data_IF_161902471865
#
_entry.id   IF_161902471865
#
_cell.length_a   1.000
_cell.length_b   1.000
_cell.length_c   1.000
_cell.angle_alpha   90.00
_cell.angle_beta   90.00
_cell.angle_gamma   90.00
#
_symmetry.space_group_name_H-M   'P 1'
#
loop_
_entity.id
_entity.type
_entity.pdbx_description
1 polymer ?
#
# COMPACT_ATOMS: atom_id res chain seq x y z
N UNK A 1 -23.09 38.50 -25.96
CA UNK A 1 -23.38 37.64 -25.11
C UNK A 1 -24.18 38.06 -24.22
N UNK A 2 -25.42 37.07 -22.94
CA UNK A 2 -26.23 38.02 -22.05
C UNK A 2 -24.99 37.42 -20.66
N UNK A 3 -24.78 38.29 -19.72
CA UNK A 3 -23.96 38.41 -19.46
C UNK A 3 -24.54 38.87 -17.74
N UNK A 4 -24.02 37.84 -16.68
CA UNK A 4 -24.35 38.06 -15.15
C UNK A 4 -23.47 38.16 -13.89
N UNK A 5 -23.72 39.10 -13.21
CA UNK A 5 -22.41 39.75 -11.92
C UNK A 5 -23.04 39.15 -10.87
N UNK A 6 -21.67 38.06 -10.74
CA UNK A 6 -22.05 37.50 -9.26
C UNK A 6 -22.41 38.12 -7.92
N UNK A 7 -23.27 38.21 -7.30
CA UNK A 7 -23.42 38.94 -6.26
C UNK A 7 -22.31 38.51 -4.69
N UNK A 8 -21.75 37.66 -4.94
CA UNK A 8 -20.36 37.21 -3.94
C UNK A 8 -18.86 37.54 -4.63
N UNK A 9 -18.71 37.32 -5.60
CA UNK A 9 -17.09 37.72 -6.46
C UNK A 9 -17.25 38.75 -7.54
N UNK A 10 -18.35 39.23 -7.21
CA UNK A 10 -18.62 40.35 -7.95
C UNK A 10 -18.53 40.46 -10.13
N UNK A 11 -17.66 39.26 -10.56
CA UNK A 11 -17.41 38.65 -11.64
C UNK A 11 -18.17 38.52 -12.48
N UNK A 12 -18.46 39.04 -13.88
CA UNK A 12 -18.91 39.03 -14.58
C UNK A 12 -18.95 37.87 -15.45
N UNK A 13 -19.96 37.15 -15.66
CA UNK A 13 -19.57 35.58 -16.39
C UNK A 13 -21.26 35.68 -17.02
N UNK A 14 -20.79 34.74 -18.12
CA UNK A 14 -22.08 34.08 -18.86
C UNK A 14 -22.80 33.71 -18.56
N UNK A 15 -24.36 34.20 -18.72
CA UNK A 15 -25.76 33.61 -18.25
C UNK A 15 -26.13 32.50 -18.24
N UNK A 16 -25.23 31.28 -18.14
CA UNK A 16 -25.47 30.19 -18.71
C UNK A 16 -25.71 29.46 -17.59
N UNK A 17 -26.20 28.26 -17.59
CA UNK A 17 -26.06 27.16 -16.59
C UNK A 17 -24.52 26.35 -16.03
N UNK A 18 -23.85 26.49 -17.09
CA UNK A 18 -22.23 26.51 -16.94
C UNK A 18 -22.12 27.25 -15.48
N UNK A 19 -22.11 28.33 -15.51
CA UNK A 19 -21.79 29.32 -14.42
C UNK A 19 -22.39 29.81 -13.76
N UNK A 20 -23.98 29.48 -13.84
CA UNK A 20 -24.73 29.42 -12.61
C UNK A 20 -25.79 28.62 -12.15
N UNK A 21 -26.56 28.13 -11.40
CA UNK A 21 -27.18 27.31 -11.20
C UNK A 21 -28.41 27.75 -11.38
N UNK A 22 -29.77 26.75 -11.62
CA UNK A 22 -30.79 26.87 -12.03
C UNK A 22 -31.77 27.61 -10.80
N UNK A 23 -32.39 28.23 -10.95
CA UNK A 23 -33.32 28.80 -10.24
C UNK A 23 -35.00 29.38 -10.25
N UNK A 24 -36.15 28.56 -10.40
CA UNK A 24 -37.14 28.62 -10.84
C UNK A 24 -37.81 29.97 -10.51
N UNK A 25 -37.34 30.41 -9.17
CA UNK A 25 -37.72 31.92 -8.85
C UNK A 25 -37.48 32.78 -8.86
N UNK A 26 -36.53 33.20 -9.77
CA UNK A 26 -35.79 34.22 -10.33
C UNK A 26 -35.88 34.53 -11.67
N UNK A 27 -35.92 35.79 -11.89
CA UNK A 27 -36.33 36.93 -12.61
C UNK A 27 -35.46 35.74 -14.15
N UNK A 28 -34.42 36.03 -14.00
CA UNK A 28 -33.57 35.22 -15.14
C UNK A 28 -33.48 33.57 -15.27
N UNK A 29 -34.44 33.23 -14.79
CA UNK A 29 -34.05 31.56 -14.18
C UNK A 29 -32.97 30.82 -13.72
N UNK A 30 -31.78 31.93 -13.48
CA UNK A 30 -30.25 31.59 -12.77
C UNK A 30 -30.23 32.07 -11.27
N UNK A 31 -29.22 31.20 -10.53
CA UNK A 31 -28.87 31.74 -9.17
C UNK A 31 -28.06 33.37 -9.71
N UNK A 32 -28.49 34.23 -8.21
CA UNK A 32 -27.04 35.15 -8.28
C UNK A 32 -25.81 35.40 -8.07
N UNK A 33 -25.53 33.91 -7.69
CA UNK A 33 -24.53 33.61 -7.04
C UNK A 33 -23.74 32.67 -8.61
N UNK A 34 -22.25 32.50 -8.78
CA UNK A 34 -21.77 31.91 -9.53
C UNK A 34 -21.56 30.44 -9.09
N UNK A 35 -21.41 29.42 -9.85
CA UNK A 35 -21.52 27.88 -9.13
C UNK A 35 -20.37 27.78 -7.92
N UNK A 36 -18.97 28.17 -8.67
CA UNK A 36 -17.99 28.38 -7.61
C UNK A 36 -18.09 29.20 -6.20
N UNK A 37 -18.72 30.09 -6.09
CA UNK A 37 -18.81 30.79 -4.97
C UNK A 37 -19.96 29.85 -3.93
N UNK A 38 -21.12 29.57 -4.94
CA UNK A 38 -21.93 28.69 -4.22
C UNK A 38 -21.60 27.27 -3.53
N UNK A 39 -20.68 26.86 -4.27
CA UNK A 39 -20.00 25.84 -3.55
C UNK A 39 -19.35 25.92 -2.22
N UNK A 40 -18.31 27.32 -2.44
CA UNK A 40 -17.40 27.46 -1.23
C UNK A 40 -18.25 27.38 -0.30
N UNK A 41 -19.39 28.56 -0.45
CA UNK A 41 -20.52 28.76 0.22
C UNK A 41 -21.05 27.59 1.36
N UNK A 42 -21.50 26.72 0.64
CA UNK A 42 -22.05 25.73 0.70
C UNK A 42 -21.02 24.56 1.59
N UNK A 43 -19.61 24.40 1.27
CA UNK A 43 -18.47 24.05 1.64
C UNK A 43 -18.08 23.99 3.12
N UNK A 44 -18.22 25.53 3.45
CA UNK A 44 -18.66 26.45 4.89
C UNK A 44 -19.43 26.07 5.72
N UNK A 45 -20.83 25.97 4.99
CA UNK A 45 -21.77 25.79 5.77
C UNK A 45 -21.66 23.85 6.04
N UNK A 46 -21.03 23.59 5.17
CA UNK A 46 -21.30 22.07 6.00
C UNK A 46 -20.45 21.90 6.90
N UNK A 47 -19.17 22.32 6.90
CA UNK A 47 -17.95 22.61 8.00
C UNK A 47 -18.94 23.17 9.29
N UNK A 48 -19.60 24.87 9.09
CA UNK A 48 -19.75 24.75 10.66
C UNK A 48 -21.43 24.27 11.13
N UNK A 49 -22.18 23.52 10.58
CA UNK A 49 -23.13 22.92 10.76
C UNK A 49 -22.39 21.44 11.25
N UNK A 50 -23.18 21.34 12.85
CA UNK A 50 -23.04 19.75 13.66
C UNK A 50 -24.24 19.01 13.00
N UNK A 51 -23.69 18.32 12.73
CA UNK A 51 -24.19 17.08 12.32
C UNK A 51 -25.07 16.31 13.30
N UNK A 52 -26.11 16.48 13.60
CA UNK A 52 -27.01 15.67 14.58
C UNK A 52 -28.04 14.75 13.74
N UNK A 53 -27.73 13.79 13.42
CA UNK A 53 -28.85 12.55 13.15
C UNK A 53 -30.08 12.32 14.13
N UNK A 54 -31.06 12.20 13.74
CA UNK A 54 -32.19 11.80 14.42
C UNK A 54 -31.95 10.61 14.79
N UNK A 55 -31.75 10.67 16.14
CA UNK A 55 -31.86 9.56 17.27
C UNK A 55 -33.22 9.42 17.69
N UNK A 56 -34.06 9.84 17.47
CA UNK A 56 -35.83 9.14 17.93
C UNK A 56 -35.99 7.83 16.68
N UNK A 57 -36.49 6.62 17.29
CA UNK A 57 -36.77 5.56 16.69
C UNK A 57 -38.42 5.52 16.22
N UNK A 58 -39.37 7.24 16.62
CA UNK A 58 -40.58 6.83 16.65
C UNK A 58 -40.80 7.52 15.05
N UNK A 59 -39.84 8.02 14.63
CA UNK A 59 -39.86 8.99 13.47
C UNK A 59 -39.20 7.64 12.18
N UNK A 60 -40.51 7.58 11.29
CA UNK A 60 -39.91 6.54 10.38
C UNK A 60 -39.44 7.23 8.95
N UNK A 61 -38.61 6.69 8.20
CA UNK A 61 -38.35 6.66 7.01
C UNK A 61 -38.19 5.64 5.80
N UNK A 62 -38.59 5.92 4.84
CA UNK A 62 -39.02 5.14 3.50
C UNK A 62 -37.35 5.00 2.55
N UNK A 63 -36.90 4.00 2.64
CA UNK A 63 -35.81 3.56 1.75
C UNK A 63 -36.22 3.74 0.12
N UNK A 64 -35.72 4.29 -0.15
CA UNK A 64 -35.85 4.74 -2.01
C UNK A 64 -35.43 3.51 -2.60
N UNK A 65 -34.59 2.76 -2.33
CA UNK A 65 -33.98 1.35 -3.11
C UNK A 65 -34.80 0.23 -2.78
N UNK A 66 -35.41 -0.24 -1.60
CA UNK A 66 -36.24 -1.16 -1.26
C UNK A 66 -37.30 -0.64 -0.92
N UNK A 67 -38.08 0.14 -0.56
CA UNK A 67 -39.45 0.63 -0.36
C UNK A 67 -39.75 0.59 0.92
N UNK A 68 -39.06 -0.24 1.73
CA UNK A 68 -39.09 -0.70 3.48
C UNK A 68 -39.06 0.65 3.90
N UNK A 69 -39.64 0.57 5.26
CA UNK A 69 -39.83 1.82 6.47
C UNK A 69 -38.94 1.38 7.59
N UNK A 70 -37.76 1.90 7.35
CA UNK A 70 -36.82 1.80 9.09
C UNK A 70 -36.86 2.98 9.63
N UNK A 71 -36.91 2.76 10.99
CA UNK A 71 -36.63 3.72 12.09
C UNK A 71 -35.47 4.68 11.70
N UNK A 72 -35.63 6.19 11.47
CA UNK A 72 -34.80 7.55 11.04
C UNK A 72 -33.46 7.28 11.79
N UNK A 73 -32.95 6.41 12.23
CA UNK A 73 -32.05 6.23 13.10
C UNK A 73 -30.18 6.07 12.11
N UNK A 74 -29.28 6.05 12.57
CA UNK A 74 -27.76 6.41 12.05
C UNK A 74 -27.75 4.61 12.27
N UNK A 75 -28.92 3.35 12.44
CA UNK A 75 -28.51 1.90 12.45
C UNK A 75 -28.97 1.48 11.04
N UNK A 76 -29.97 2.22 10.74
CA UNK A 76 -30.57 1.95 9.16
C UNK A 76 -29.98 2.74 8.11
N UNK A 77 -29.42 4.07 8.33
CA UNK A 77 -29.05 4.95 7.57
C UNK A 77 -27.75 5.37 7.50
N UNK A 78 -27.06 5.73 6.56
CA UNK A 78 -26.06 6.86 6.56
C UNK A 78 -26.38 8.11 6.61
N UNK A 79 -25.51 8.69 7.62
CA UNK A 79 -25.41 10.66 7.72
C UNK A 79 -25.37 10.90 6.36
N UNK A 80 -25.78 11.93 6.54
CA UNK A 80 -26.08 12.69 4.85
C UNK A 80 -26.99 14.36 5.28
N UNK A 81 -26.41 15.20 4.55
CA UNK A 81 -26.70 16.37 4.75
C UNK A 81 -28.53 16.25 3.65
N UNK A 82 -29.36 15.49 4.49
CA UNK A 82 -30.54 15.04 3.96
C UNK A 82 -31.54 15.46 5.13
N UNK A 83 -32.71 15.28 4.65
CA UNK A 83 -33.88 14.94 5.74
C UNK A 83 -33.60 13.91 6.44
N UNK A 84 -33.58 14.93 8.17
CA UNK A 84 -33.23 14.25 9.17
C UNK A 84 -31.71 13.76 9.56
N UNK A 85 -30.88 14.42 8.83
CA UNK A 85 -29.49 13.99 8.84
C UNK A 85 -29.64 12.61 7.68
N UNK A 86 -30.14 11.84 7.63
CA UNK A 86 -30.05 10.65 7.19
C UNK A 86 -29.87 10.49 5.10
N UNK A 87 -29.22 9.49 4.76
CA UNK A 87 -29.66 9.38 3.55
C UNK A 87 -30.68 8.69 3.38
N UNK A 88 -31.40 8.39 1.81
CA UNK A 88 -32.76 8.21 1.25
C UNK A 88 -32.21 6.78 1.03
N UNK A 89 -31.28 5.74 0.93
CA UNK A 89 -30.92 4.56 1.02
C UNK A 89 -30.48 4.03 2.40
N UNK A 90 -31.45 2.77 2.62
CA UNK A 90 -30.63 2.02 3.82
C UNK A 90 -29.45 1.11 3.67
N UNK A 91 -28.27 0.94 4.76
CA UNK A 91 -27.40 0.64 4.53
C UNK A 91 -27.52 -0.28 3.58
N UNK A 92 -28.21 -1.42 3.87
CA UNK A 92 -28.14 -2.61 3.26
C UNK A 92 -27.94 -2.23 1.22
N UNK A 93 -28.78 -1.73 1.39
CA UNK A 93 -29.39 -1.25 -0.36
C UNK A 93 -27.95 -0.62 -0.78
N UNK A 94 -26.93 0.46 0.18
CA UNK A 94 -26.32 0.98 -0.09
C UNK A 94 -25.22 0.11 -0.11
N UNK A 95 -24.60 -0.75 0.26
CA UNK A 95 -23.92 -1.84 0.47
C UNK A 95 -23.88 -2.65 -0.59
N UNK A 96 -24.92 -3.23 -0.91
CA UNK A 96 -25.31 -3.91 -2.06
C UNK A 96 -24.89 -3.42 -3.14
N UNK A 97 -25.62 -2.05 -3.61
CA UNK A 97 -25.41 -1.07 -4.81
C UNK A 97 -23.73 -0.86 -4.82
N UNK A 98 -22.93 -0.61 -3.47
CA UNK A 98 -21.70 -0.89 -4.21
C UNK A 98 -20.61 -1.93 -4.34
N UNK A 99 -21.11 -3.01 -3.47
CA UNK A 99 -20.95 -4.49 -3.52
C UNK A 99 -21.18 -5.06 -5.35
N UNK A 100 -22.14 -4.54 -5.88
CA UNK A 100 -22.38 -5.69 -7.00
C UNK A 100 -21.70 -4.61 -7.73
N UNK A 101 -20.82 -3.86 -7.95
CA UNK A 101 -20.57 -3.46 -9.28
C UNK A 101 -19.43 -3.97 -9.42
N UNK A 102 -19.76 -4.78 -11.15
CA UNK A 102 -18.77 -5.87 -11.36
C UNK A 102 -17.54 -5.02 -11.82
N UNK A 103 -16.87 -5.53 -11.24
CA UNK A 103 -15.07 -4.60 -11.56
C UNK A 103 -14.78 -5.80 -12.67
N UNK A 104 -14.87 -5.61 -13.81
CA UNK A 104 -14.19 -6.02 -14.94
C UNK A 104 -12.57 -6.11 -14.93
N UNK A 105 -11.79 -7.04 -15.86
CA UNK A 105 -10.27 -6.72 -14.82
C UNK A 105 -9.54 -5.47 -15.73
N UNK A 106 -10.35 -4.83 -17.02
CA UNK A 106 -9.59 -3.97 -17.33
C UNK A 106 -9.88 -2.80 -16.22
N UNK A 107 -11.47 -2.50 -15.25
CA UNK A 107 -11.74 -1.55 -14.71
C UNK A 107 -10.63 -1.72 -13.39
N UNK A 108 -10.31 -2.57 -12.93
CA UNK A 108 -9.03 -3.26 -11.66
C UNK A 108 -7.57 -2.85 -12.25
N UNK A 109 -7.49 -2.53 -13.74
CA UNK A 109 -6.70 -2.48 -14.46
C UNK A 109 -6.58 -0.78 -14.17
N UNK A 110 -7.46 -0.40 -14.59
CA UNK A 110 -7.30 1.42 -14.84
C UNK A 110 -7.53 1.53 -13.18
N UNK A 111 -8.26 1.29 -12.19
CA UNK A 111 -7.98 1.34 -11.05
C UNK A 111 -6.32 1.13 -10.24
N UNK A 112 -6.43 -0.16 -10.41
CA UNK A 112 -4.35 -0.03 -10.26
C UNK A 112 -3.38 1.56 -10.70
N UNK A 113 -3.60 1.36 -12.05
CA UNK A 113 -2.55 2.71 -12.88
C UNK A 113 -3.08 4.12 -12.45
N UNK A 114 -4.19 4.61 -12.33
CA UNK A 114 -4.64 5.46 -11.65
C UNK A 114 -3.98 5.59 -10.25
N UNK A 115 -3.94 4.43 -9.26
CA UNK A 115 -3.90 4.67 -8.05
C UNK A 115 -2.17 4.96 -8.34
N UNK A 116 -1.78 4.57 -9.00
CA UNK A 116 -0.12 4.22 -9.15
C UNK A 116 0.38 5.97 -9.68
N UNK A 117 -0.22 6.43 -10.49
CA UNK A 117 -0.30 7.61 -11.10
C UNK A 117 -0.58 8.72 -9.51
N UNK A 118 -1.76 8.97 -9.13
CA UNK A 118 -1.75 9.86 -8.09
C UNK A 118 -0.86 9.08 -7.07
N UNK A 119 -0.13 8.14 -6.87
CA UNK A 119 0.80 7.86 -5.51
C UNK A 119 1.95 8.55 -6.17
N UNK A 120 2.15 8.64 -7.68
CA UNK A 120 3.41 9.54 -8.27
C UNK A 120 3.46 10.81 -7.87
N UNK A 121 2.39 11.61 -8.37
CA UNK A 121 2.31 13.07 -8.36
C UNK A 121 1.97 13.82 -7.11
N UNK A 122 1.76 12.48 -6.13
CA UNK A 122 1.86 12.93 -4.73
C UNK A 122 2.37 12.97 -3.65
N UNK A 123 3.34 11.99 -4.20
CA UNK A 123 4.95 11.29 -3.36
C UNK A 123 5.77 12.15 -2.18
N UNK A 124 5.72 13.42 -2.81
CA UNK A 124 6.09 14.29 -2.27
C UNK A 124 5.28 15.08 -0.91
N UNK A 125 4.23 15.30 -1.37
CA UNK A 125 3.06 15.81 -0.18
C UNK A 125 2.88 14.56 0.17
N UNK A 126 2.84 13.33 0.75
CA UNK A 126 2.80 12.50 1.35
C UNK A 126 4.06 12.44 2.26
N UNK A 127 5.15 12.23 1.54
CA UNK A 127 6.64 12.78 2.38
C UNK A 127 6.25 13.75 3.76
N UNK A 128 5.64 15.03 3.37
CA UNK A 128 5.88 16.19 3.90
C UNK A 128 4.58 15.83 5.15
N UNK A 129 4.07 15.55 4.96
CA UNK A 129 2.45 14.93 5.61
C UNK A 129 2.85 13.91 6.77
N UNK A 130 3.64 13.08 6.45
CA UNK A 130 4.13 12.37 7.62
C UNK A 130 5.34 12.63 8.22
N UNK A 131 5.94 13.33 7.49
CA UNK A 131 6.82 13.98 8.35
C UNK A 131 6.52 14.89 9.60
N UNK A 132 5.38 15.74 9.46
CA UNK A 132 4.59 16.65 10.15
C UNK A 132 4.27 15.48 11.52
N UNK A 133 3.33 14.31 11.15
CA UNK A 133 2.77 13.48 11.86
C UNK A 133 3.97 13.20 12.49
N UNK A 134 4.88 11.93 11.91
CA UNK A 134 5.72 12.06 13.10
C UNK A 134 6.70 13.33 14.06
N UNK A 135 6.97 14.23 13.86
CA UNK A 135 7.34 14.98 14.39
C UNK A 135 5.96 15.68 15.73
N UNK A 136 5.17 15.92 14.83
CA UNK A 136 3.80 15.77 16.26
C UNK A 136 3.20 14.72 17.31
N UNK A 137 3.79 13.74 16.65
CA UNK A 137 3.64 12.20 17.44
C UNK A 137 4.56 11.36 17.98
N UNK A 138 5.95 11.82 18.25
CA UNK A 138 6.76 11.50 17.88
C UNK A 138 7.08 10.18 19.28
N UNK A 139 6.18 11.00 20.64
CA UNK A 139 6.33 10.14 21.60
C UNK A 139 5.07 9.15 21.61
N UNK A 140 3.67 9.38 21.21
CA UNK A 140 2.52 8.58 20.83
C UNK A 140 3.45 7.24 19.88
N UNK A 141 4.31 7.64 19.12
CA UNK A 141 5.09 6.46 18.15
C UNK A 141 5.58 5.97 18.40
N UNK A 142 6.89 6.16 19.57
CA UNK A 142 7.55 5.66 20.90
C UNK A 142 6.96 4.40 21.57
N UNK A 143 5.76 5.31 22.47
CA UNK A 143 5.05 3.82 23.38
C UNK A 143 4.77 2.94 22.34
N UNK A 144 3.71 3.35 21.49
CA UNK A 144 2.96 2.22 20.65
C UNK A 144 3.89 1.07 19.73
N UNK A 145 5.58 1.66 19.42
CA UNK A 145 6.54 0.83 19.05
C UNK A 145 6.98 -0.26 20.06
N UNK A 146 7.14 0.14 21.82
CA UNK A 146 7.11 -0.22 22.76
C UNK A 146 5.81 -1.77 23.14
N UNK A 147 4.52 -0.85 23.25
CA UNK A 147 3.93 -2.09 22.94
C UNK A 147 3.41 -3.30 22.15
N UNK A 148 3.94 -2.58 20.59
CA UNK A 148 3.66 -3.69 19.19
C UNK A 148 5.04 -4.69 19.71
N UNK A 149 6.24 -4.22 20.14
CA UNK A 149 7.40 -5.02 20.74
C UNK A 149 6.65 -6.20 21.72
N UNK A 150 6.21 -5.25 22.76
CA UNK A 150 5.62 -6.75 24.19
C UNK A 150 4.44 -7.19 23.60
N UNK A 151 3.57 -7.05 22.24
CA UNK A 151 2.80 -7.99 21.97
C UNK A 151 3.29 -8.97 21.35
N UNK A 152 4.63 -8.90 20.36
CA UNK A 152 4.94 -9.52 19.57
C UNK A 152 6.39 -10.38 20.31
N UNK A 153 6.65 -10.56 21.03
CA UNK A 153 7.23 -10.96 21.77
C UNK A 153 7.47 -12.59 21.93
N UNK A 154 6.66 -13.20 21.49
CA UNK A 154 6.62 -14.65 21.03
C UNK A 154 6.73 -14.92 19.97
N UNK A 155 6.51 -14.17 18.87
CA UNK A 155 7.46 -14.39 17.27
C UNK A 155 8.62 -14.16 17.66
N UNK A 156 9.34 -13.03 17.94
CA UNK A 156 10.45 -13.41 18.43
C UNK A 156 10.81 -14.38 19.01
N UNK A 157 10.91 -14.64 20.09
CA UNK A 157 11.20 -15.79 20.45
C UNK A 157 11.32 -16.91 19.45
N UNK A 158 10.10 -17.35 19.29
CA UNK A 158 9.90 -18.17 17.93
C UNK A 158 10.99 -18.43 16.73
N UNK A 159 11.23 -17.25 16.27
CA UNK A 159 12.02 -16.97 15.11
C UNK A 159 13.58 -17.10 15.60
N UNK A 160 13.98 -16.79 17.05
CA UNK A 160 15.47 -16.62 17.88
C UNK A 160 15.16 -18.09 18.36
N UNK A 161 14.34 -19.10 18.19
CA UNK A 161 14.72 -20.59 18.61
C UNK A 161 14.85 -21.41 17.07
N UNK A 162 14.02 -21.15 16.06
CA UNK A 162 14.20 -21.34 14.89
C UNK A 162 15.75 -21.27 14.72
N UNK A 163 16.43 -20.01 15.03
CA UNK A 163 17.97 -19.53 14.56
C UNK A 163 18.48 -20.13 15.41
N UNK A 164 18.47 -20.60 16.29
CA UNK A 164 18.89 -21.00 17.45
C UNK A 164 19.29 -22.90 17.03
N UNK A 165 18.05 -23.68 16.59
CA UNK A 165 18.11 -25.31 16.58
C UNK A 165 18.39 -25.13 15.12
N UNK A 166 18.50 -24.35 14.30
CA UNK A 166 18.73 -24.54 12.80
C UNK A 166 20.14 -23.76 12.21
N UNK A 167 21.67 -24.13 12.69
CA UNK A 167 22.48 -23.46 11.99
C UNK A 167 22.61 -23.25 10.41
N UNK A 168 21.79 -23.81 9.58
CA UNK A 168 21.58 -23.46 7.95
C UNK A 168 21.05 -22.23 8.17
N UNK A 169 19.84 -22.20 8.45
CA UNK A 169 18.63 -21.16 8.27
C UNK A 169 19.62 -19.84 9.36
N UNK A 170 20.12 -19.89 10.35
CA UNK A 170 21.05 -19.04 11.02
C UNK A 170 22.14 -17.84 9.82
N UNK A 171 22.75 -19.36 9.43
CA UNK A 171 23.74 -19.09 8.40
C UNK A 171 23.22 -18.42 6.93
N UNK A 172 22.29 -18.75 6.26
CA UNK A 172 21.58 -18.36 5.12
C UNK A 172 20.76 -16.68 5.33
N UNK A 173 20.07 -16.54 6.66
CA UNK A 173 20.03 -15.22 7.25
C UNK A 173 20.75 -14.52 7.64
N UNK A 174 21.90 -14.42 7.84
CA UNK A 174 22.98 -13.73 7.91
C UNK A 174 23.52 -13.32 6.89
N UNK A 175 23.91 -14.33 6.19
CA UNK A 175 24.65 -13.58 4.58
C UNK A 175 23.50 -13.04 3.86
N UNK A 176 22.29 -13.25 3.84
CA UNK A 176 22.00 -12.63 3.02
C UNK A 176 21.65 -11.11 3.45
N UNK A 177 21.35 -10.71 4.91
CA UNK A 177 21.35 -9.86 5.50
C UNK A 177 22.47 -8.80 5.32
N UNK A 178 23.62 -9.68 5.05
CA UNK A 178 24.91 -9.12 4.55
C UNK A 178 24.75 -8.80 3.20
N UNK A 179 24.49 -9.65 2.19
CA UNK A 179 24.56 -8.87 0.48
C UNK A 179 23.68 -7.73 0.69
N UNK A 180 22.34 -8.07 1.33
CA UNK A 180 21.89 -6.77 1.28
C UNK A 180 22.11 -5.30 1.69
N UNK A 181 23.01 -5.34 2.91
CA UNK A 181 23.46 -4.33 3.70
C UNK A 181 24.64 -3.40 2.58
N UNK A 182 24.78 -4.79 2.11
CA UNK A 182 26.50 -4.34 1.31
C UNK A 182 26.12 -3.83 -0.17
N UNK A 183 25.08 -4.10 -0.79
CA UNK A 183 24.28 -3.66 -1.80
C UNK A 183 23.73 -2.15 -1.42
N UNK A 184 22.98 -2.30 -0.77
CA UNK A 184 21.88 -0.82 -0.36
C UNK A 184 22.06 0.17 0.70
N UNK A 185 23.63 -0.13 0.90
CA UNK A 185 23.94 1.20 2.40
C UNK A 185 25.31 1.90 1.62
N UNK A 186 24.70 2.96 1.97
CA UNK A 186 25.81 4.06 0.96
C UNK A 186 26.83 3.95 2.03
N UNK A 187 27.01 3.34 3.34
CA UNK A 187 28.07 3.70 4.30
C UNK A 187 28.47 2.26 4.52
N UNK A 188 27.88 1.25 4.17
CA UNK A 188 28.71 -0.35 5.14
C UNK A 188 30.36 -0.60 4.44
N UNK A 189 31.03 -0.32 5.94
CA UNK A 189 32.55 -0.79 5.91
C UNK A 189 33.42 -1.55 5.09
N UNK A 190 33.94 -1.10 4.06
CA UNK A 190 34.77 -2.14 3.23
C UNK A 190 34.99 -3.15 4.20
N UNK A 191 35.03 -4.37 3.27
CA UNK A 191 34.98 -5.52 3.99
C UNK A 191 33.60 -6.08 4.48
N UNK A 192 32.96 -6.63 3.93
CA UNK A 192 31.60 -7.28 3.90
C UNK A 192 32.14 -8.79 4.44
N UNK A 193 31.74 -9.40 5.41
CA UNK A 193 31.98 -10.48 6.14
C UNK A 193 31.55 -11.48 5.44
N UNK A 194 30.37 -11.57 4.41
CA UNK A 194 30.06 -12.61 3.24
C UNK A 194 31.10 -12.65 1.92
N UNK A 195 31.90 -11.82 1.40
CA UNK A 195 32.74 -12.18 0.67
C UNK A 195 34.05 -12.99 1.14
N UNK A 196 34.74 -13.19 2.16
CA UNK A 196 35.29 -14.26 2.67
C UNK A 196 34.99 -15.43 2.79
N UNK A 197 33.19 -15.95 2.46
CA UNK A 197 32.36 -17.12 2.84
C UNK A 197 32.55 -17.62 1.75
N UNK A 198 31.99 -16.64 0.47
CA UNK A 198 32.17 -16.98 -0.96
C UNK A 198 33.01 -16.44 -1.96
N UNK A 199 32.93 -17.02 -3.47
CA UNK A 199 34.52 -17.23 -4.32
C UNK A 199 33.65 -15.92 -5.42
N UNK A 200 33.22 -15.25 -4.90
CA UNK A 200 32.99 -13.90 -5.86
C UNK A 200 33.00 -12.41 -5.04
N UNK A 201 32.95 -11.34 -5.58
CA UNK A 201 33.17 -10.19 -5.10
C UNK A 201 31.87 -9.43 -5.45
N UNK A 202 31.28 -8.12 -4.01
CA UNK A 202 30.33 -7.30 -4.57
C UNK A 202 29.93 -7.17 -5.93
N UNK A 203 31.05 -6.55 -6.90
CA UNK A 203 31.27 -5.98 -7.94
C UNK A 203 30.90 -7.52 -9.47
N UNK A 204 31.38 -8.47 -8.50
CA UNK A 204 30.51 -9.74 -9.95
C UNK A 204 29.47 -9.61 -9.44
N UNK A 205 29.17 -9.49 -8.12
CA UNK A 205 27.24 -9.99 -7.98
C UNK A 205 26.47 -9.40 -8.80
N UNK A 206 26.66 -7.72 -8.48
CA UNK A 206 26.05 -6.92 -9.13
C UNK A 206 26.28 -6.83 -10.76
N UNK A 207 27.43 -7.21 -11.39
CA UNK A 207 27.05 -7.14 -12.83
C UNK A 207 26.73 -8.77 -13.25
N UNK A 208 26.50 -9.60 -12.28
CA UNK A 208 25.70 -10.77 -12.83
C UNK A 208 24.44 -10.63 -12.38
N UNK A 209 23.99 -9.79 -11.50
CA UNK A 209 22.65 -9.44 -11.35
C UNK A 209 21.75 -8.93 -12.50
N UNK A 210 22.85 -7.36 -12.70
CA UNK A 210 22.83 -6.54 -13.61
C UNK A 210 22.05 -7.32 -15.22
N UNK A 211 22.82 -8.11 -15.69
CA UNK A 211 23.01 -9.00 -16.79
C UNK A 211 21.80 -9.61 -17.22
N UNK A 212 21.14 -10.04 -15.78
CA UNK A 212 19.68 -10.69 -15.49
C UNK A 212 18.44 -10.27 -15.76
N UNK A 213 18.66 -8.83 -15.41
CA UNK A 213 17.12 -7.90 -15.31
C UNK A 213 16.45 -8.28 -16.69
N UNK A 214 15.24 -8.39 -16.19
CA UNK A 214 14.26 -8.57 -16.93
C UNK A 214 13.88 -6.66 -16.97
N UNK A 215 12.57 -6.93 -17.63
CA UNK A 215 11.99 -5.36 -18.41
C UNK A 215 11.14 -4.84 -17.46
N UNK A 216 12.09 -3.31 -17.26
CA UNK A 216 11.47 -2.66 -15.99
C UNK A 216 12.27 -3.50 -14.51
N UNK A 217 13.09 -3.91 -14.84
CA UNK A 217 14.06 -4.45 -13.11
C UNK A 217 15.03 -3.16 -13.29
N UNK A 218 15.18 -2.51 -12.30
CA UNK A 218 16.56 -1.56 -11.66
C UNK A 218 16.99 -1.30 -10.40
N UNK A 219 18.10 -0.94 -10.01
CA UNK A 219 18.45 -0.90 -8.31
C UNK A 219 17.23 -0.05 -7.80
N UNK A 220 16.57 1.01 -8.26
CA UNK A 220 15.42 1.61 -7.80
C UNK A 220 14.38 1.00 -7.45
N UNK A 221 13.74 0.19 -8.02
CA UNK A 221 12.68 -0.48 -7.15
C UNK A 221 13.06 -1.98 -6.59
N UNK A 222 14.43 -2.16 -6.35
CA UNK A 222 14.66 -2.89 -5.89
C UNK A 222 13.64 -3.30 -4.07
N UNK A 223 13.36 -4.32 -4.48
CA UNK A 223 11.83 -4.97 -3.60
C UNK A 223 10.56 -5.13 -4.25
N UNK A 224 10.75 -4.54 -5.50
CA UNK A 224 9.65 -4.85 -5.91
C UNK A 224 10.40 -6.55 -6.59
N UNK A 225 11.34 -6.77 -6.68
CA UNK A 225 11.79 -7.61 -6.91
C UNK A 225 13.21 -7.89 -6.34
N UNK A 226 13.59 -9.30 -6.11
CA UNK A 226 14.21 -10.29 -4.72
C UNK A 226 15.13 -10.87 -5.83
N UNK A 227 16.55 -10.74 -4.73
CA UNK A 227 17.85 -11.69 -5.15
C UNK A 227 17.22 -13.34 -4.94
N UNK A 228 16.71 -14.18 -6.02
CA UNK A 228 16.71 -14.85 -5.88
C UNK A 228 17.14 -16.76 -5.86
N UNK A 229 17.10 -17.91 -5.63
CA UNK A 229 17.83 -19.42 -5.60
C UNK A 229 16.94 -19.65 -6.88
N UNK A 230 18.24 -20.09 -8.09
CA UNK A 230 17.33 -21.26 -9.01
C UNK A 230 17.17 -22.30 -8.09
N UNK A 231 18.22 -22.87 -7.56
CA UNK A 231 18.20 -24.13 -6.61
C UNK A 231 17.74 -23.68 -5.19
N UNK A 232 16.76 -24.01 -4.49
CA UNK A 232 16.11 -23.12 -3.22
C UNK A 232 17.25 -23.52 -2.38
N UNK A 233 17.41 -22.77 -1.12
CA UNK A 233 18.34 -23.49 -0.10
C UNK A 233 18.18 -24.70 0.88
N UNK A 234 16.59 -24.72 0.77
CA UNK A 234 15.77 -25.86 1.27
C UNK A 234 16.68 -27.37 0.30
N UNK A 235 16.92 -27.08 -0.68
CA UNK A 235 17.75 -28.21 -1.64
C UNK A 235 18.93 -28.42 -0.82
N UNK A 236 19.59 -27.88 -0.49
CA UNK A 236 21.08 -27.88 -0.30
C UNK A 236 21.12 -28.42 1.46
N UNK A 237 22.45 -29.06 1.53
CA UNK A 237 22.60 -29.60 2.53
C UNK A 237 24.22 -29.10 3.09
N UNK A 238 24.18 -27.83 3.87
CA UNK A 238 25.33 -27.61 4.59
C UNK A 238 24.34 -27.16 6.02
N UNK A 239 25.83 -26.82 6.83
CA UNK A 239 25.32 -26.53 7.99
C UNK A 239 26.44 -25.52 8.97
N UNK A 240 27.74 -25.54 7.89
CA UNK A 240 28.65 -24.41 8.54
C UNK A 240 29.46 -23.95 6.89
N UNK A 241 29.91 -22.52 6.17
CA UNK A 241 30.63 -22.01 4.85
C UNK A 241 31.40 -22.83 4.38
N UNK A 242 32.34 -24.21 5.41
CA UNK A 242 33.10 -24.64 4.27
C UNK A 242 32.66 -26.13 3.56
N UNK A 243 31.05 -26.20 3.95
CA UNK A 243 30.30 -27.25 3.25
C UNK A 243 30.53 -26.54 1.46
N UNK A 244 30.46 -28.12 0.57
CA UNK A 244 30.84 -27.67 -0.81
C UNK A 244 29.32 -27.00 -1.28
N UNK A 245 28.10 -27.77 -0.76
CA UNK A 245 26.85 -27.45 -0.67
C UNK A 245 26.33 -26.35 -0.57
N UNK A 246 27.24 -25.56 0.91
CA UNK A 246 27.55 -24.03 0.79
C UNK A 246 27.65 -23.21 -0.03
N UNK A 247 29.00 -23.52 -1.21
CA UNK A 247 29.43 -22.74 -1.59
C UNK A 247 28.07 -22.90 -3.26
N UNK A 248 28.22 -24.16 -3.59
CA UNK A 248 27.10 -24.19 -5.04
C UNK A 248 25.32 -23.67 -4.26
N UNK A 249 24.88 -23.62 -3.15
CA UNK A 249 23.89 -22.47 -2.91
C UNK A 249 23.85 -21.18 -3.08
N UNK A 250 25.09 -20.82 -2.46
CA UNK A 250 25.41 -19.29 -2.73
C UNK A 250 26.38 -18.74 -4.05
N UNK A 251 26.65 -19.87 -4.88
CA UNK A 251 27.15 -19.22 -6.05
C UNK A 251 26.52 -18.31 -6.85
N UNK A 252 27.15 -17.46 -7.96
CA UNK A 252 26.99 -16.43 -9.14
C UNK A 252 25.65 -17.36 -9.92
N UNK A 253 26.25 -18.66 -10.83
CA UNK A 253 25.36 -19.59 -11.18
C UNK A 253 23.90 -19.87 -10.23
N UNK A 254 23.70 -20.15 -9.03
CA UNK A 254 22.52 -20.15 -8.69
C UNK A 254 21.65 -18.66 -8.34
N UNK A 255 22.61 -17.73 -7.76
CA UNK A 255 21.83 -16.26 -7.43
C UNK A 255 21.16 -15.97 -8.83
N UNK A 256 19.70 -15.50 -8.87
CA UNK A 256 19.04 -14.89 -9.98
C UNK A 256 18.15 -13.68 -9.33
N UNK A 257 18.19 -12.41 -10.55
CA UNK A 257 17.10 -11.59 -9.60
C UNK A 257 15.46 -12.24 -10.22
N UNK A 258 14.83 -11.80 -9.61
CA UNK A 258 13.00 -11.87 -9.74
C UNK A 258 11.99 -11.54 -9.06
N UNK A 259 11.47 -10.94 -9.45
CA UNK A 259 10.23 -10.46 -9.62
C UNK A 259 9.16 -11.00 -7.94
N UNK A 260 9.30 -9.75 -7.04
CA UNK A 260 9.00 -10.57 -5.20
C UNK A 260 7.42 -11.49 -5.51
N UNK A 261 6.57 -11.23 -6.59
CA UNK A 261 4.90 -11.87 -6.41
C UNK A 261 5.73 -13.38 -7.27
N UNK A 262 6.62 -13.58 -8.15
CA UNK A 262 6.86 -14.86 -9.13
C UNK A 262 7.82 -15.40 -8.08
N UNK A 263 8.95 -15.04 -6.96
CA UNK A 263 9.60 -15.79 -6.05
C UNK A 263 8.48 -16.07 -4.98
N UNK A 264 7.74 -15.33 -4.17
CA UNK A 264 6.90 -16.07 -3.51
C UNK A 264 5.55 -16.99 -4.28
N UNK A 265 5.37 -17.05 -5.44
CA UNK A 265 4.62 -17.92 -6.42
C UNK A 265 5.36 -19.06 -6.23
N UNK A 266 6.75 -19.30 -6.89
CA UNK A 266 7.51 -20.59 -6.73
C UNK A 266 8.33 -21.07 -6.28
N UNK A 267 8.22 -20.57 -4.19
CA UNK A 267 8.19 -20.81 -3.22
C UNK A 267 9.57 -22.20 -3.48
N UNK A 268 9.76 -23.54 -2.81
CA UNK A 268 11.03 -23.78 -2.92
C UNK A 268 10.57 -25.62 -4.16
N UNK A 269 10.13 -24.59 -5.35
CA UNK A 269 9.65 -26.05 -6.10
C UNK A 269 10.86 -25.94 -6.66
N UNK A 270 11.52 -27.05 -6.98
CA UNK A 270 12.85 -27.56 -8.01
C UNK A 270 12.10 -27.98 -9.26
N UNK A 271 12.96 -27.16 -10.72
CA UNK A 271 12.49 -27.32 -11.99
C UNK A 271 13.24 -28.51 -12.41
N UNK A 272 13.82 -29.29 -11.54
CA UNK A 272 15.08 -30.58 -12.16
C UNK A 272 15.17 -31.13 -10.63
N UNK A 273 15.31 -32.08 -10.92
CA UNK A 273 15.89 -33.16 -10.04
C UNK A 273 17.23 -32.73 -9.30
N UNK A 274 17.31 -32.85 -8.12
CA UNK A 274 18.54 -31.62 -7.64
C UNK A 274 19.27 -33.07 -6.22
N UNK A 275 20.36 -33.52 -6.88
CA UNK A 275 21.07 -34.08 -5.93
C UNK A 275 21.86 -32.94 -4.54
N UNK A 276 21.80 -32.95 -3.51
CA UNK A 276 22.43 -32.43 -2.47
C UNK A 276 23.45 -33.41 -2.31
N UNK A 277 24.98 -32.82 -1.97
CA UNK A 277 26.48 -33.39 -1.46
C UNK A 277 26.26 -33.77 0.36
N UNK A 278 26.68 -34.60 0.34
CA UNK A 278 26.79 -35.24 1.82
C UNK A 278 27.70 -34.22 2.51
N UNK A 279 27.14 -34.21 3.49
CA UNK A 279 27.84 -33.40 4.76
C UNK A 279 29.20 -34.33 5.16
N UNK A 280 30.51 -33.67 4.49
CA UNK A 280 31.78 -34.42 4.70
C UNK A 280 31.85 -33.08 5.91
N UNK A 281 32.34 -34.20 7.20
CA UNK A 281 33.09 -33.12 8.60
C UNK A 281 34.47 -33.31 8.17
N UNK A 282 34.99 -32.09 8.21
CA UNK A 282 36.75 -32.14 8.42
C UNK A 282 37.21 -32.85 9.73
N UNK A 283 37.54 -34.01 9.53
CA UNK A 283 38.36 -34.70 10.19
C UNK A 283 39.30 -33.85 11.14
#
# INVERSE_FOLDING_TARGET
MITKTCTKCHKELPATTEHFFVCINSKSGLRSKCKTCMTLYNSELRKSKEFMPNTDETIKKKCIACGQEFPATVDYFFKGYCLHGLRSKCKTCHVNECGNREKTPESRQKAIEHGRQYYQENKVKFAERWQKYYKANADYLKAKAVEWGKLNLDKRRITDAKRRENPKFRLSQSISRSIRQCLFRHNSKDGAPWESLVDFTRQELVAHLEKKFQSGMNWDNYGEWHIDHKIPISAHNFSNPGHEDFKRCWSLSNLQPMWAKENKAKNAKLKKHFQPRLQMEAA
#
